data_IF_882732637256
#
_entry.id   IF_882732637256
#
_cell.length_a   1.000
_cell.length_b   1.000
_cell.length_c   1.000
_cell.angle_alpha   90.00
_cell.angle_beta   90.00
_cell.angle_gamma   90.00
#
_symmetry.space_group_name_H-M   'P 1'
#
loop_
_entity.id
_entity.type
_entity.pdbx_description
1 polymer ?
#
# COMPACT_ATOMS: atom_id res chain seq x y z
N UNK A 1 21.87 -25.34 17.25
CA UNK A 1 20.86 -23.96 17.29
C UNK A 1 20.91 -23.73 15.90
N UNK A 2 19.75 -23.37 15.04
CA UNK A 2 19.89 -22.71 14.08
C UNK A 2 19.29 -21.27 14.11
N UNK A 3 20.02 -20.25 14.47
CA UNK A 3 19.37 -19.03 14.63
C UNK A 3 18.20 -18.34 13.33
N UNK A 4 18.79 -18.84 12.24
CA UNK A 4 18.15 -18.40 10.92
C UNK A 4 16.36 -18.87 10.79
N UNK A 5 16.66 -19.90 11.52
CA UNK A 5 14.93 -20.54 11.69
C UNK A 5 14.12 -20.34 12.47
N UNK A 6 13.95 -18.31 12.94
CA UNK A 6 13.15 -18.29 13.34
C UNK A 6 11.33 -18.48 13.16
N UNK A 7 10.18 -19.15 14.08
CA UNK A 7 9.16 -19.03 14.13
C UNK A 7 8.57 -17.99 14.91
N UNK A 8 8.12 -17.31 14.19
CA UNK A 8 7.51 -15.79 15.03
C UNK A 8 5.87 -16.60 15.10
N UNK A 9 4.78 -17.07 16.69
CA UNK A 9 3.57 -16.96 16.46
C UNK A 9 3.10 -15.34 17.01
N UNK A 10 2.38 -14.46 16.03
CA UNK A 10 1.84 -13.50 17.03
C UNK A 10 0.58 -13.89 16.95
N UNK A 11 -0.33 -12.91 18.17
CA UNK A 11 -1.37 -13.40 18.28
C UNK A 11 -1.82 -11.57 18.60
N UNK A 12 -2.37 -11.18 18.06
CA UNK A 12 -3.06 -10.11 17.64
C UNK A 12 -3.73 -9.32 19.05
N UNK A 13 -3.16 -8.48 19.67
CA UNK A 13 -3.79 -8.07 21.15
C UNK A 13 -5.23 -7.33 20.83
N UNK A 14 -5.43 -7.37 19.93
CA UNK A 14 -6.55 -6.48 19.60
C UNK A 14 -8.11 -7.45 20.38
N UNK A 15 -9.01 -6.91 21.33
CA UNK A 15 -10.21 -7.51 21.91
C UNK A 15 -11.03 -7.49 20.61
N UNK A 16 -11.33 -6.41 19.53
CA UNK A 16 -12.23 -6.73 18.33
C UNK A 16 -11.75 -7.80 17.13
N UNK A 17 -10.65 -8.20 17.34
CA UNK A 17 -9.53 -9.17 15.75
C UNK A 17 -10.94 -10.41 15.50
N UNK A 18 -11.58 -10.69 16.16
CA UNK A 18 -12.62 -11.50 15.54
C UNK A 18 -13.70 -10.60 14.67
N UNK A 19 -14.15 -9.39 14.91
CA UNK A 19 -15.08 -8.91 14.61
C UNK A 19 -14.62 -8.46 13.25
N UNK A 20 -13.42 -7.69 13.60
CA UNK A 20 -12.65 -6.84 12.05
C UNK A 20 -12.28 -7.59 11.41
N UNK A 21 -11.86 -9.08 11.86
CA UNK A 21 -11.52 -10.07 10.32
C UNK A 21 -12.46 -10.24 9.44
N UNK A 22 -13.78 -10.51 10.53
CA UNK A 22 -15.64 -11.22 9.90
C UNK A 22 -15.84 -9.83 8.80
N UNK A 23 -15.53 -8.58 9.29
CA UNK A 23 -16.03 -7.79 8.90
C UNK A 23 -15.16 -7.02 7.26
N UNK A 24 -13.70 -7.23 7.19
CA UNK A 24 -12.77 -6.99 6.26
C UNK A 24 -13.15 -8.29 5.46
N UNK A 25 -13.30 -9.69 5.63
CA UNK A 25 -13.34 -10.65 4.75
C UNK A 25 -14.85 -10.87 3.67
N UNK A 26 -15.83 -10.19 4.91
CA UNK A 26 -17.28 -10.58 3.96
C UNK A 26 -17.43 -9.09 3.35
N UNK A 27 -16.38 -8.21 3.58
CA UNK A 27 -16.30 -6.74 2.16
C UNK A 27 -14.91 -7.39 1.05
N UNK A 28 -14.80 -8.35 1.48
CA UNK A 28 -13.56 -8.95 -0.32
C UNK A 28 -14.76 -9.89 -0.22
N UNK A 29 -15.54 -10.68 0.34
CA UNK A 29 -15.88 -11.77 -0.60
C UNK A 29 -17.52 -11.03 -1.38
N UNK A 30 -17.75 -10.46 -0.62
CA UNK A 30 -19.31 -9.57 -0.69
C UNK A 30 -19.38 -8.65 -0.21
N UNK A 31 -18.95 -7.72 -1.33
CA UNK A 31 -18.80 -6.30 -0.78
C UNK A 31 -20.30 -5.58 -1.40
N UNK A 32 -20.94 -4.72 -0.85
CA UNK A 32 -22.35 -4.35 -0.63
C UNK A 32 -22.66 -3.82 -2.20
N UNK A 33 -23.77 -3.54 -3.11
CA UNK A 33 -23.87 -3.32 -4.10
C UNK A 33 -23.56 -1.57 -4.30
N UNK A 34 -22.79 -1.31 -5.49
CA UNK A 34 -22.92 -0.27 -5.96
C UNK A 34 -21.87 0.51 -4.69
N UNK A 35 -21.06 -0.11 -4.03
CA UNK A 35 -19.69 -0.14 -3.51
C UNK A 35 -18.80 -0.16 -4.12
N UNK A 36 -17.29 0.40 -4.28
CA UNK A 36 -16.08 -0.34 -4.09
C UNK A 36 -15.15 -0.52 -2.91
N UNK A 37 -14.39 -1.70 -3.43
CA UNK A 37 -13.33 -2.12 -1.87
C UNK A 37 -11.88 -1.92 -2.26
N UNK A 38 -11.32 -0.84 -1.53
CA UNK A 38 -9.81 -0.54 -1.91
C UNK A 38 -9.06 -0.82 -0.19
N UNK A 39 -7.92 -1.55 -0.76
CA UNK A 39 -6.89 -1.57 0.09
C UNK A 39 -5.58 -0.53 -0.32
N UNK A 40 -5.63 0.45 1.02
CA UNK A 40 -4.80 1.36 0.44
C UNK A 40 -3.39 1.44 1.44
N UNK A 41 -2.17 1.51 1.35
CA UNK A 41 -1.00 1.53 1.66
C UNK A 41 -0.33 1.96 1.12
N UNK A 42 0.95 2.51 1.94
CA UNK A 42 2.20 3.27 1.54
C UNK A 42 3.56 1.92 1.53
N UNK A 43 4.58 1.90 0.41
CA UNK A 43 5.37 1.43 0.22
C UNK A 43 7.05 2.43 -0.18
N UNK A 44 7.67 2.21 0.57
CA UNK A 44 8.58 3.11 0.77
C UNK A 44 9.42 2.58 -0.40
N UNK A 45 10.01 2.84 -0.85
CA UNK A 45 11.24 2.42 -2.12
C UNK A 45 12.16 3.46 -2.13
N UNK A 46 13.20 2.99 -2.31
CA UNK A 46 14.73 3.47 -2.72
C UNK A 46 15.47 3.23 -3.98
N UNK A 47 15.60 4.70 -4.64
CA UNK A 47 16.56 4.75 -6.08
C UNK A 47 17.68 3.84 -6.06
N UNK A 48 17.95 2.91 -6.75
CA UNK A 48 19.20 2.27 -6.83
C UNK A 48 19.86 2.58 -8.07
N UNK A 49 21.05 2.79 -8.60
CA UNK A 49 21.83 2.51 -9.46
C UNK A 49 22.83 1.70 -9.37
N UNK A 50 23.21 0.33 -10.47
CA UNK A 50 24.11 -0.50 -10.12
C UNK A 50 24.98 -0.26 -11.04
N UNK A 51 26.37 -0.04 -10.94
CA UNK A 51 27.64 -0.18 -12.18
C UNK A 51 27.16 -0.40 -13.66
N UNK A 52 26.60 -2.01 -13.57
CA UNK A 52 26.22 -2.75 -14.67
C UNK A 52 24.65 -3.40 -14.55
N UNK A 53 24.34 -3.59 -15.72
CA UNK A 53 22.82 -3.52 -15.79
C UNK A 53 22.73 -5.26 -15.06
N UNK A 54 21.63 -5.60 -14.61
CA UNK A 54 21.25 -7.11 -14.02
C UNK A 54 21.30 -7.83 -15.48
N UNK A 55 21.45 -8.69 -15.80
CA UNK A 55 21.36 -9.84 -16.81
C UNK A 55 20.77 -10.88 -16.09
N UNK A 56 19.84 -11.80 -17.29
CA UNK A 56 18.93 -13.02 -17.02
C UNK A 56 19.87 -13.77 -17.87
N UNK A 57 20.72 -15.00 -17.46
CA UNK A 57 20.64 -16.01 -18.26
C UNK A 57 20.53 -17.35 -17.40
N UNK A 58 19.98 -17.94 -19.06
CA UNK A 58 19.04 -19.49 -18.32
C UNK A 58 18.87 -19.92 -16.94
N UNK A 59 18.14 -18.84 -16.46
CA UNK A 59 16.86 -18.71 -15.12
C UNK A 59 17.91 -17.93 -14.21
N UNK A 60 19.50 -18.36 -14.22
CA UNK A 60 20.23 -17.05 -13.39
C UNK A 60 20.21 -15.67 -13.27
N UNK A 61 19.94 -14.90 -12.11
CA UNK A 61 19.82 -13.07 -12.30
C UNK A 61 21.31 -13.19 -11.75
N UNK A 62 22.23 -12.87 -12.43
CA UNK A 62 23.40 -11.59 -12.19
C UNK A 62 23.15 -10.64 -11.83
N UNK A 63 23.65 -10.02 -10.92
CA UNK A 63 23.39 -8.56 -10.39
C UNK A 63 24.78 -8.00 -9.37
N UNK A 64 25.10 -7.10 -10.01
CA UNK A 64 26.00 -6.19 -8.66
C UNK A 64 26.11 -6.08 -7.34
N UNK A 65 26.73 -6.47 -6.57
CA UNK A 65 26.11 -5.49 -5.10
C UNK A 65 26.62 -4.18 -4.57
N UNK A 66 27.83 -3.58 -5.66
CA UNK A 66 28.01 -2.44 -5.42
C UNK A 66 26.59 -1.69 -6.45
N UNK A 67 26.15 -0.34 -5.09
CA UNK A 67 25.01 0.63 -5.72
C UNK A 67 25.33 1.98 -5.27
N UNK A 68 24.57 2.88 -6.26
CA UNK A 68 24.78 4.35 -5.90
C UNK A 68 23.26 4.66 -5.34
N UNK A 69 22.87 4.83 -4.40
CA UNK A 69 21.61 5.69 -3.76
C UNK A 69 21.47 6.86 -4.32
N UNK A 70 20.26 7.35 -4.92
CA UNK A 70 20.06 8.44 -5.33
C UNK A 70 18.44 9.27 -4.70
N UNK A 71 18.15 8.70 -3.73
CA UNK A 71 16.88 8.91 -1.83
C UNK A 71 15.77 8.00 -2.08
N UNK A 72 15.34 7.92 -1.55
CA UNK A 72 13.80 7.98 -0.87
C UNK A 72 12.59 8.37 -1.56
N UNK A 73 11.52 7.61 -1.96
CA UNK A 73 10.42 8.63 -2.66
C UNK A 73 8.99 6.70 -1.60
N UNK A 74 7.94 7.40 -1.91
CA UNK A 74 6.77 6.24 -1.02
C UNK A 74 6.05 6.04 -2.73
N UNK A 75 5.68 5.25 -2.60
CA UNK A 75 4.34 4.67 -3.43
C UNK A 75 3.25 4.83 -2.37
N UNK A 76 2.36 5.78 -2.47
CA UNK A 76 0.87 5.37 -2.14
C UNK A 76 0.14 5.05 -3.27
N UNK A 77 -0.64 3.77 -3.00
CA UNK A 77 -1.22 2.59 -3.59
C UNK A 77 -2.89 2.21 -2.79
N UNK A 78 -3.59 1.99 -4.18
CA UNK A 78 -5.30 1.80 -3.98
C UNK A 78 -5.60 0.96 -4.59
N UNK A 79 -5.42 -0.47 -4.11
CA UNK A 79 -5.89 -1.99 -5.16
C UNK A 79 -7.64 -2.17 -4.72
N UNK A 80 -8.06 -2.11 -6.05
CA UNK A 80 -9.26 -2.51 -5.69
C UNK A 80 -9.82 -4.00 -6.59
N UNK A 81 -9.99 -4.53 -4.95
CA UNK A 81 -10.34 -6.05 -4.75
C UNK A 81 -10.71 -6.83 -5.69
N UNK A 82 -11.89 -5.69 -6.43
CA UNK A 82 -13.07 -6.13 -6.95
C UNK A 82 -12.55 -6.64 -8.41
N UNK A 83 -12.00 -5.33 -9.15
CA UNK A 83 -11.19 -5.43 -10.46
C UNK A 83 -9.98 -5.94 -10.87
N UNK A 84 -8.97 -6.10 -9.39
CA UNK A 84 -7.59 -6.12 -9.50
C UNK A 84 -6.91 -4.81 -10.20
N UNK A 85 -7.05 -4.16 -9.97
CA UNK A 85 -7.07 -2.14 -10.18
C UNK A 85 -5.89 -1.89 -9.46
N UNK A 86 -5.08 -1.01 -9.81
CA UNK A 86 -4.37 -0.91 -8.83
C UNK A 86 -4.17 1.02 -9.22
N UNK A 87 -4.30 2.19 -8.19
CA UNK A 87 -4.01 3.36 -8.41
C UNK A 87 -3.24 3.67 -7.88
N UNK A 88 -2.04 4.39 -7.99
CA UNK A 88 -0.73 4.92 -7.31
C UNK A 88 -0.28 6.12 -7.84
N UNK A 89 0.32 6.68 -6.65
CA UNK A 89 1.38 7.95 -7.08
C UNK A 89 2.45 7.89 -5.88
N UNK A 90 3.51 8.23 -7.08
CA UNK A 90 4.84 8.24 -5.95
C UNK A 90 5.02 9.86 -5.51
N UNK A 91 5.21 10.00 -4.16
CA UNK A 91 5.20 11.26 -3.35
C UNK A 91 6.51 11.06 -2.77
N UNK A 92 7.47 12.37 -2.47
CA UNK A 92 8.31 12.68 -1.41
C UNK A 92 8.32 11.92 -0.30
N UNK A 93 7.55 12.01 0.66
CA UNK A 93 7.82 11.66 2.05
C UNK A 93 5.83 11.19 2.38
N UNK A 94 5.58 10.47 3.42
CA UNK A 94 5.49 10.08 3.69
C UNK A 94 4.11 10.92 4.89
N UNK A 95 3.35 11.59 4.77
CA UNK A 95 2.81 11.97 5.66
C UNK A 95 0.97 12.57 5.13
N UNK A 96 0.48 13.10 6.70
CA UNK A 96 -0.70 12.82 6.48
C UNK A 96 -1.54 14.30 5.27
N UNK A 97 -0.56 14.70 4.84
CA UNK A 97 -1.50 15.74 4.29
C UNK A 97 -1.18 15.24 2.74
N UNK A 98 -0.09 14.48 2.42
CA UNK A 98 -0.06 13.81 1.15
C UNK A 98 -1.30 12.69 1.08
N UNK A 99 -1.42 12.21 2.38
CA UNK A 99 -2.29 10.70 2.44
C UNK A 99 -3.90 11.39 1.54
N UNK A 100 -3.98 12.91 2.63
CA UNK A 100 -5.39 13.04 2.36
C UNK A 100 -5.65 13.81 0.42
N UNK A 101 -4.10 14.60 -0.09
CA UNK A 101 -3.91 14.92 -1.07
C UNK A 101 -4.69 13.59 -2.07
N UNK A 102 -3.94 11.96 -1.57
CA UNK A 102 -4.06 11.02 -2.87
C UNK A 102 -5.65 10.65 -2.45
N UNK A 103 -6.22 11.07 -1.25
CA UNK A 103 -7.86 10.19 -1.25
C UNK A 103 -8.84 10.61 -1.55
N UNK A 104 -8.56 12.42 -2.25
CA UNK A 104 -9.16 13.12 -3.23
C UNK A 104 -8.98 12.67 -4.34
N UNK A 105 -7.74 12.36 -4.77
CA UNK A 105 -7.41 11.63 -6.15
C UNK A 105 -8.28 10.46 -6.30
N UNK A 106 -8.21 9.31 -5.50
CA UNK A 106 -9.05 8.71 -5.51
C UNK A 106 -11.03 8.81 -5.15
N UNK A 107 -11.24 9.72 -4.42
CA UNK A 107 -12.73 10.50 -4.68
C UNK A 107 -13.29 10.52 -5.94
N UNK A 108 -12.21 10.97 -6.85
CA UNK A 108 -12.31 12.04 -8.42
C UNK A 108 -12.52 10.18 -9.35
N UNK A 109 -11.76 9.30 -8.69
CA UNK A 109 -12.20 8.15 -9.86
C UNK A 109 -13.46 7.33 -9.70
N UNK A 110 -13.97 7.66 -8.42
CA UNK A 110 -15.11 6.83 -8.19
C UNK A 110 -16.06 8.08 -7.31
N UNK A 111 -16.88 8.97 -8.35
CA UNK A 111 -17.54 9.66 -7.83
C UNK A 111 -18.86 9.30 -7.22
N UNK A 112 -19.55 8.36 -7.81
CA UNK A 112 -20.86 8.38 -7.15
C UNK A 112 -21.12 6.88 -6.45
N UNK A 113 -19.74 6.42 -5.95
CA UNK A 113 -19.86 4.85 -5.88
C UNK A 113 -19.60 5.10 -3.64
N UNK A 114 -19.92 4.18 -3.10
CA UNK A 114 -19.86 4.24 -1.78
C UNK A 114 -17.83 3.37 -1.60
N UNK A 115 -17.20 4.35 -1.08
CA UNK A 115 -15.88 3.69 -1.12
C UNK A 115 -15.56 3.48 0.41
N UNK A 116 -15.49 1.86 0.85
CA UNK A 116 -14.93 1.24 1.69
C UNK A 116 -13.23 1.02 1.27
N UNK A 117 -12.79 1.97 2.30
CA UNK A 117 -11.14 1.71 2.64
C UNK A 117 -10.97 0.69 3.48
N UNK A 118 -10.23 -0.12 3.69
CA UNK A 118 -9.24 -1.34 4.15
C UNK A 118 -8.14 -0.60 4.40
N UNK A 119 -7.37 -0.34 5.50
CA UNK A 119 -5.66 0.43 5.89
C UNK A 119 -5.30 -0.24 6.99
N UNK A 120 -4.26 -0.21 7.40
CA UNK A 120 -3.44 -0.56 8.48
C UNK A 120 -3.74 0.28 9.64
N UNK A 121 -3.02 0.07 10.85
CA UNK A 121 -3.07 1.10 12.07
C UNK A 121 -1.93 1.72 12.04
N UNK A 122 -1.52 2.49 10.77
CA UNK A 122 -0.01 3.15 11.10
C UNK A 122 -1.48 4.91 11.45
N UNK A 123 -0.35 5.66 12.12
CA UNK A 123 -0.89 7.01 12.99
C UNK A 123 -1.35 7.80 11.61
N UNK A 124 -1.03 7.98 10.51
CA UNK A 124 -1.66 8.27 9.76
C UNK A 124 -3.07 8.45 8.69
N UNK A 125 -3.31 7.09 9.57
CA UNK A 125 -4.76 6.53 9.04
C UNK A 125 -5.87 7.09 10.21
N UNK A 126 -5.19 7.08 11.24
CA UNK A 126 -6.31 7.34 12.03
C UNK A 126 -6.54 8.97 12.38
N UNK A 127 -7.75 9.57 12.84
CA UNK A 127 -7.71 10.67 13.40
C UNK A 127 -6.93 11.69 13.88
N UNK A 128 -6.75 12.58 13.34
CA UNK A 128 -5.79 13.82 14.56
C UNK A 128 -6.67 14.50 15.08
N UNK A 129 -6.17 15.82 15.43
CA UNK A 129 -6.51 16.64 16.71
C UNK A 129 -7.22 17.44 15.53
N UNK A 130 -6.97 17.62 13.65
CA UNK A 130 -7.76 17.92 12.51
C UNK A 130 -8.79 17.54 12.11
N UNK A 131 -9.09 16.27 12.93
CA UNK A 131 -10.67 15.15 12.01
C UNK A 131 -10.21 15.28 10.52
N UNK A 132 -9.60 14.84 10.34
CA UNK A 132 -9.07 14.87 8.95
C UNK A 132 -9.78 13.82 8.06
N UNK A 133 -10.34 12.87 8.47
CA UNK A 133 -10.74 12.22 7.83
C UNK A 133 -12.41 11.76 8.03
N UNK A 134 -12.62 12.46 9.35
CA UNK A 134 -14.09 12.68 9.07
C UNK A 134 -14.52 14.04 8.37
N UNK A 135 -13.17 15.25 8.39
CA UNK A 135 -13.64 16.20 7.39
C UNK A 135 -13.71 15.69 6.34
N UNK A 136 -12.51 14.87 5.89
CA UNK A 136 -12.68 14.17 4.30
C UNK A 136 -13.83 13.70 3.72
N UNK A 137 -14.65 13.36 4.72
CA UNK A 137 -15.81 12.32 4.71
C UNK A 137 -16.80 13.19 4.35
N UNK A 138 -16.77 13.88 5.15
CA UNK A 138 -18.31 15.15 4.90
C UNK A 138 -17.87 15.81 3.66
N UNK A 139 -16.87 16.27 3.49
CA UNK A 139 -16.70 17.40 2.01
C UNK A 139 -17.12 15.91 1.00
N UNK A 140 -16.98 14.80 0.87
CA UNK A 140 -17.50 13.38 -0.07
C UNK A 140 -18.83 12.84 0.17
N UNK A 141 -19.82 13.85 1.15
CA UNK A 141 -21.28 13.32 1.31
C UNK A 141 -21.38 12.36 2.13
N UNK A 142 -20.16 11.63 2.65
CA UNK A 142 -20.38 10.53 3.76
C UNK A 142 -20.03 9.77 3.10
N UNK A 143 -19.49 9.19 1.58
CA UNK A 143 -19.65 8.07 1.35
C UNK A 143 -18.29 7.17 1.62
N UNK A 144 -17.86 7.42 2.02
CA UNK A 144 -16.17 7.02 2.38
C UNK A 144 -16.24 6.20 4.10
N UNK A 145 -15.91 4.81 4.14
CA UNK A 145 -16.29 3.68 4.98
C UNK A 145 -14.74 3.17 5.12
N UNK A 146 -14.22 3.92 6.67
CA UNK A 146 -12.75 3.54 6.89
C UNK A 146 -12.89 2.46 7.67
N UNK A 147 -11.89 1.29 6.95
CA UNK A 147 -11.99 -0.23 8.03
C UNK A 147 -10.44 -0.35 8.02
N UNK A 148 -10.72 -0.43 9.47
CA UNK A 148 -8.63 -1.05 10.22
C UNK A 148 -8.66 -2.36 10.14
N UNK A 149 -7.83 -2.87 10.18
CA UNK A 149 -7.54 -4.05 10.04
C UNK A 149 -7.05 -4.46 11.92
N UNK A 150 -7.15 -5.35 12.63
CA UNK A 150 -7.25 -5.67 13.84
C UNK A 150 -5.58 -5.27 13.47
N UNK A 151 -5.18 -4.81 15.25
CA UNK A 151 -3.47 -4.71 15.22
C UNK A 151 -2.80 -5.50 15.26
N UNK A 152 -1.57 -5.31 14.49
CA UNK A 152 -0.89 -6.96 13.91
C UNK A 152 -1.43 -7.18 13.38
N UNK A 153 -2.11 -6.75 11.94
CA UNK A 153 -3.03 -8.03 11.36
C UNK A 153 -2.53 -7.63 9.67
N UNK A 154 -2.08 -7.07 9.31
CA UNK A 154 -1.87 -5.42 8.26
C UNK A 154 -1.78 -6.53 7.15
N UNK A 155 -1.09 -7.83 7.47
CA UNK A 155 -1.21 -8.98 6.48
C UNK A 155 -2.91 -9.16 5.75
N UNK A 156 -3.81 -8.69 6.42
CA UNK A 156 -5.25 -8.46 5.93
C UNK A 156 -5.07 -7.72 4.76
N UNK A 157 -4.71 -6.57 4.82
CA UNK A 157 -4.38 -5.55 3.55
C UNK A 157 -3.83 -6.33 2.41
N UNK A 158 -4.55 -6.58 1.55
CA UNK A 158 -4.18 -7.41 0.48
C UNK A 158 -3.34 -6.61 -0.93
N UNK A 159 -3.24 -5.13 -0.53
CA UNK A 159 -2.32 -4.45 -1.31
C UNK A 159 -1.04 -5.00 -0.87
N UNK A 160 -0.65 -5.42 -0.04
CA UNK A 160 0.36 -5.80 0.28
C UNK A 160 1.06 -6.91 -0.53
N UNK A 161 0.16 -7.87 -1.31
CA UNK A 161 0.14 -8.51 -2.33
C UNK A 161 0.82 -8.10 -3.14
N UNK A 162 0.40 -7.38 -3.93
CA UNK A 162 0.29 -6.37 -5.29
C UNK A 162 2.15 -5.85 -4.79
N UNK A 163 2.10 -5.02 -3.75
CA UNK A 163 3.37 -4.49 -3.02
C UNK A 163 4.46 -5.85 -3.32
N UNK A 164 4.36 -6.87 -3.07
CA UNK A 164 5.48 -7.78 -3.23
C UNK A 164 5.81 -8.53 -4.80
N UNK A 165 4.56 -8.38 -5.23
CA UNK A 165 4.65 -8.68 -6.88
C UNK A 165 5.80 -7.62 -7.39
N UNK A 166 5.28 -6.31 -7.47
CA UNK A 166 6.08 -5.06 -7.81
C UNK A 166 7.53 -5.00 -7.62
N UNK A 167 8.14 -5.15 -6.23
CA UNK A 167 8.75 -5.53 -5.53
C UNK A 167 9.76 -6.63 -6.59
N UNK A 168 9.33 -7.53 -6.33
CA UNK A 168 10.07 -8.99 -7.10
C UNK A 168 10.00 -8.39 -8.34
N UNK A 169 9.40 -7.86 -9.52
CA UNK A 169 9.00 -7.43 -10.95
C UNK A 169 9.95 -6.48 -11.46
N UNK A 170 10.00 -5.43 -10.56
CA UNK A 170 10.11 -3.99 -10.76
C UNK A 170 11.53 -3.67 -9.71
N UNK A 171 11.36 -3.42 -8.54
CA UNK A 171 12.33 -3.10 -7.31
C UNK A 171 13.39 -3.90 -6.84
N UNK A 172 13.64 -5.20 -7.20
CA UNK A 172 14.16 -5.88 -6.42
C UNK A 172 15.85 -5.99 -7.25
N UNK A 173 15.41 -5.96 -8.63
CA UNK A 173 16.71 -5.77 -9.82
C UNK A 173 16.53 -4.99 -10.63
N UNK A 174 16.03 -3.63 -10.34
CA UNK A 174 15.70 -2.58 -10.94
C UNK A 174 16.96 -1.95 -11.12
N UNK A 175 17.28 -0.77 -11.73
CA UNK A 175 18.35 -0.07 -11.72
C UNK A 175 17.65 1.29 -12.06
N UNK A 176 17.98 2.28 -11.13
CA UNK A 176 17.46 3.77 -11.41
C UNK A 176 18.23 4.44 -11.05
N UNK A 177 18.96 5.65 -11.91
CA UNK A 177 19.97 6.68 -11.64
C UNK A 177 19.59 7.87 -11.50
N UNK A 178 17.84 7.77 -11.16
CA UNK A 178 17.29 8.89 -10.44
C UNK A 178 15.89 8.77 -9.90
N UNK A 179 15.35 9.27 -8.38
CA UNK A 179 14.09 9.10 -8.49
C UNK A 179 12.94 9.87 -9.31
N UNK A 180 13.26 10.38 -9.95
CA UNK A 180 12.40 10.40 -11.46
C UNK A 180 12.50 9.93 -12.21
N UNK A 181 13.56 8.90 -12.67
CA UNK A 181 13.34 7.39 -13.13
C UNK A 181 12.87 6.35 -13.11
N UNK A 182 12.78 6.57 -11.59
CA UNK A 182 12.03 5.41 -10.97
C UNK A 182 10.58 5.65 -10.59
N UNK A 183 9.75 6.84 -10.56
CA UNK A 183 8.57 7.23 -10.77
C UNK A 183 8.05 7.08 -11.99
N UNK A 184 8.51 7.11 -12.52
CA UNK A 184 8.29 7.24 -14.52
C UNK A 184 8.09 5.46 -14.86
N UNK A 185 8.80 5.06 -14.25
CA UNK A 185 9.02 3.63 -14.34
C UNK A 185 7.27 2.60 -13.63
N UNK A 186 7.07 3.32 -12.44
CA UNK A 186 6.12 3.01 -11.70
C UNK A 186 4.82 3.72 -12.28
N UNK A 187 4.85 4.55 -12.16
CA UNK A 187 2.74 5.25 -12.80
C UNK A 187 2.91 5.00 -14.05
#
# INVERSE_FOLDING_TARGET
FRPHRVRLWLHSPDPDFQTKVTRICDLYTCPPADAVVLCIDEKPMQALSRRHPTTYDRGEVRYEYEYKRHGTQVLLGAFNIQTGQVFGRVVAHRNAATLVAFMQDVARQYPDKQVYVVWDNLNIHHEGKDQRWEQFNKRHGGRFHFVHTPLHASWMNQIEIWFSILHRRVLRHGSFCSKKQQRECIE
#
